data_IF_467381128798
#
_entry.id   IF_467381128798
#
_cell.length_a   1.000
_cell.length_b   1.000
_cell.length_c   1.000
_cell.angle_alpha   90.00
_cell.angle_beta   90.00
_cell.angle_gamma   90.00
#
_symmetry.space_group_name_H-M   'P 1'
#
loop_
_entity.id
_entity.type
_entity.pdbx_description
1 polymer ?
#
# COMPACT_ATOMS: atom_id res chain seq x y z
N UNK A 1 -32.24 19.43 -9.03
CA UNK A 1 -31.83 18.27 -9.07
C UNK A 1 -32.83 16.89 -8.55
N UNK A 2 -33.39 16.45 -9.27
CA UNK A 2 -34.20 15.37 -8.97
C UNK A 2 -34.01 14.71 -7.64
N UNK A 3 -34.84 14.19 -6.75
CA UNK A 3 -34.36 13.28 -5.42
C UNK A 3 -34.16 11.89 -5.81
N UNK A 4 -34.43 11.55 -7.00
CA UNK A 4 -33.29 9.89 -7.54
C UNK A 4 -32.52 10.51 -7.71
N UNK A 5 -31.50 11.68 -8.63
CA UNK A 5 -30.21 11.65 -8.94
C UNK A 5 -29.56 11.96 -7.55
N UNK A 6 -29.63 12.40 -6.53
CA UNK A 6 -29.31 12.86 -5.19
C UNK A 6 -29.17 11.32 -4.78
N UNK A 7 -30.57 10.79 -4.62
CA UNK A 7 -30.29 8.98 -3.92
C UNK A 7 -29.11 8.31 -4.59
N UNK A 8 -29.29 8.14 -6.07
CA UNK A 8 -28.41 7.08 -6.73
C UNK A 8 -26.84 7.56 -6.95
N UNK A 9 -26.70 9.20 -6.72
CA UNK A 9 -24.97 9.60 -6.03
C UNK A 9 -24.46 8.98 -5.03
N UNK A 10 -25.58 9.23 -3.73
CA UNK A 10 -25.51 8.83 -2.53
C UNK A 10 -25.10 7.17 -2.35
N UNK A 11 -25.94 6.29 -3.05
CA UNK A 11 -25.51 5.23 -3.34
C UNK A 11 -24.30 4.57 -3.84
N UNK A 12 -23.75 5.36 -4.78
CA UNK A 12 -22.66 5.17 -5.79
C UNK A 12 -21.33 5.57 -4.76
N UNK A 13 -21.25 6.58 -3.98
CA UNK A 13 -20.06 7.14 -3.19
C UNK A 13 -20.30 6.28 -1.99
N UNK A 14 -21.23 5.61 -1.45
CA UNK A 14 -21.17 4.15 -0.64
C UNK A 14 -20.70 3.35 -1.01
N UNK A 15 -21.26 2.67 -2.55
CA UNK A 15 -20.04 2.14 -2.23
C UNK A 15 -18.77 1.45 -2.64
N UNK A 16 -18.56 3.40 -3.40
CA UNK A 16 -16.93 3.41 -3.65
C UNK A 16 -15.92 3.33 -1.86
N UNK A 17 -16.80 4.01 -1.28
CA UNK A 17 -16.49 4.11 0.22
C UNK A 17 -16.24 2.93 0.66
N UNK A 18 -17.42 1.74 0.86
CA UNK A 18 -17.58 0.29 1.13
C UNK A 18 -16.18 -0.27 0.43
N UNK A 19 -16.07 -0.62 -0.58
CA UNK A 19 -14.89 -1.05 -1.54
C UNK A 19 -13.69 -0.41 -0.98
N UNK A 20 -13.27 0.63 -1.47
CA UNK A 20 -11.83 1.32 -0.55
C UNK A 20 -11.44 0.69 0.55
N UNK A 21 -12.20 0.58 2.02
CA UNK A 21 -12.19 0.46 3.41
C UNK A 21 -12.09 -1.20 3.18
N UNK A 22 -13.14 -1.71 2.84
CA UNK A 22 -12.67 -3.26 2.52
C UNK A 22 -11.44 -4.09 2.09
N UNK A 23 -10.61 -3.54 0.58
CA UNK A 23 -9.62 -3.22 -0.39
C UNK A 23 -8.53 -3.31 1.11
N UNK A 24 -8.72 -1.58 1.91
CA UNK A 24 -7.41 -1.30 2.82
C UNK A 24 -7.32 -2.84 4.06
N UNK A 25 -8.55 -3.30 4.45
CA UNK A 25 -8.66 -4.09 5.64
C UNK A 25 -8.04 -5.44 5.17
N UNK A 26 -8.38 -5.46 4.22
CA UNK A 26 -7.90 -7.00 3.13
C UNK A 26 -6.81 -6.65 2.96
N UNK A 27 -6.04 -5.58 2.45
CA UNK A 27 -4.37 -5.82 2.50
C UNK A 27 -3.64 -5.14 3.66
N UNK A 28 -3.88 -5.06 4.48
CA UNK A 28 -3.17 -5.01 6.01
C UNK A 28 -3.49 -6.13 6.58
N UNK A 29 -4.48 -6.75 6.79
CA UNK A 29 -5.01 -8.41 7.59
C UNK A 29 -4.85 -9.81 6.97
N UNK A 30 -5.23 -9.65 6.16
CA UNK A 30 -5.74 -11.20 5.10
C UNK A 30 -4.57 -11.36 4.14
N UNK A 31 -4.57 -10.39 3.42
CA UNK A 31 -3.43 -10.89 2.10
C UNK A 31 -2.55 -11.63 2.58
N UNK A 32 -1.69 -12.20 1.63
CA UNK A 32 -0.54 -13.10 1.95
C UNK A 32 0.69 -12.59 2.40
N UNK A 33 1.22 -11.18 1.64
CA UNK A 33 1.73 -10.21 2.00
C UNK A 33 1.91 -9.12 3.50
N UNK A 34 0.85 -9.60 4.06
CA UNK A 34 0.23 -8.95 5.73
C UNK A 34 1.23 -8.89 6.88
N UNK A 35 2.23 -10.21 6.60
CA UNK A 35 2.61 -10.94 7.59
C UNK A 35 4.85 -9.70 7.06
N UNK A 36 4.99 -9.36 5.95
CA UNK A 36 5.97 -8.84 5.77
C UNK A 36 5.93 -7.22 6.47
N UNK A 37 7.01 -6.97 7.02
CA UNK A 37 7.14 -5.31 7.88
C UNK A 37 7.48 -4.55 6.64
N UNK A 38 6.85 -3.11 7.04
CA UNK A 38 6.89 -1.86 5.92
C UNK A 38 5.74 -0.87 6.36
N UNK A 39 6.09 0.27 6.04
CA UNK A 39 5.00 1.19 5.90
C UNK A 39 3.62 1.04 5.58
N UNK A 40 2.84 1.49 6.39
CA UNK A 40 1.46 0.65 5.98
C UNK A 40 0.69 1.58 5.24
N UNK A 41 1.10 2.56 4.57
CA UNK A 41 0.44 3.23 2.87
C UNK A 41 1.23 2.46 2.15
N UNK A 42 2.21 1.91 1.89
CA UNK A 42 3.24 1.08 0.88
C UNK A 42 2.31 -0.16 0.93
N UNK A 43 1.70 -0.43 2.25
CA UNK A 43 1.01 -1.83 1.88
C UNK A 43 -0.71 -1.90 1.79
N UNK A 44 -1.09 -0.43 1.30
CA UNK A 44 -2.14 0.07 0.91
C UNK A 44 -2.49 0.92 0.04
N UNK A 45 -1.26 1.06 -0.94
CA UNK A 45 -1.62 2.00 -2.21
C UNK A 45 -0.09 2.32 -2.75
N UNK A 46 -0.07 2.18 -4.14
CA UNK A 46 1.38 2.45 -5.24
C UNK A 46 1.70 3.74 -5.04
N UNK A 47 0.39 4.82 -4.30
CA UNK A 47 0.73 6.13 -4.46
C UNK A 47 1.92 6.38 -3.30
N UNK A 48 2.39 5.87 -2.64
CA UNK A 48 3.65 6.04 -1.39
C UNK A 48 5.07 5.66 -2.34
N UNK A 49 4.79 4.75 -3.20
CA UNK A 49 6.16 5.01 -3.96
C UNK A 49 5.98 5.81 -5.26
N UNK A 50 4.53 6.01 -5.45
CA UNK A 50 4.66 7.27 -6.56
C UNK A 50 4.64 8.56 -6.15
N UNK A 51 4.79 8.94 -5.05
CA UNK A 51 5.34 10.19 -3.99
C UNK A 51 6.75 10.41 -3.91
N UNK A 52 7.66 9.03 -3.60
CA UNK A 52 9.07 9.09 -3.58
C UNK A 52 9.93 9.43 -4.71
N UNK A 53 8.96 8.77 -5.73
CA UNK A 53 9.67 8.56 -7.23
C UNK A 53 8.97 10.18 -8.06
N UNK A 54 8.03 10.59 -7.85
CA UNK A 54 7.49 11.90 -8.10
C UNK A 54 8.25 13.22 -8.25
N UNK A 55 7.93 12.86 -6.21
CA UNK A 55 7.95 14.15 -5.76
C UNK A 55 9.61 14.42 -4.79
N UNK A 56 9.76 13.38 -4.74
CA UNK A 56 11.31 13.02 -4.32
C UNK A 56 12.76 12.84 -5.11
N UNK A 57 13.65 12.52 -4.38
CA UNK A 57 15.03 11.86 -5.29
C UNK A 57 14.40 10.52 -5.70
N UNK A 58 13.65 9.67 -5.46
CA UNK A 58 13.57 8.25 -5.63
C UNK A 58 13.49 7.54 -4.49
N UNK A 59 12.16 6.31 -4.14
CA UNK A 59 12.44 5.63 -3.03
C UNK A 59 13.57 4.60 -2.95
N UNK A 60 14.17 4.07 -4.07
CA UNK A 60 15.72 3.58 -3.70
C UNK A 60 16.45 4.44 -3.15
N UNK A 61 16.46 5.62 -3.29
CA UNK A 61 17.37 6.62 -2.15
C UNK A 61 16.75 6.32 -0.29
N UNK A 62 15.59 5.73 -0.73
CA UNK A 62 14.94 5.38 0.88
C UNK A 62 15.25 3.92 1.34
N UNK A 63 15.32 3.55 0.68
CA UNK A 63 15.41 1.80 0.84
C UNK A 63 16.35 1.16 2.15
N UNK A 64 17.91 2.04 1.56
CA UNK A 64 18.61 1.75 3.17
C UNK A 64 17.94 1.94 4.79
N UNK A 65 17.33 2.90 4.29
CA UNK A 65 16.65 3.17 5.99
C UNK A 65 15.54 2.41 6.12
N UNK A 66 15.05 2.21 4.74
CA UNK A 66 13.41 0.70 5.17
C UNK A 66 14.10 -0.21 5.54
N UNK A 67 15.14 -0.85 4.80
CA UNK A 67 16.02 -1.75 5.67
C UNK A 67 16.53 -2.07 6.58
N UNK A 68 17.24 -0.80 7.20
CA UNK A 68 17.40 -0.42 8.76
C UNK A 68 16.28 -0.75 9.56
N UNK A 69 15.27 -0.21 9.35
CA UNK A 69 14.14 0.25 10.22
C UNK A 69 13.37 -1.16 10.26
N UNK A 70 13.01 -1.97 9.08
CA UNK A 70 11.64 -3.27 8.65
C UNK A 70 12.68 -4.18 8.61
N UNK A 71 14.23 -4.52 8.48
CA UNK A 71 14.95 -5.69 7.99
C UNK A 71 15.11 -5.74 6.38
N UNK A 72 15.41 -7.13 6.16
CA UNK A 72 15.92 -7.42 5.15
C UNK A 72 14.73 -7.82 3.96
N UNK A 73 13.58 -7.70 4.44
CA UNK A 73 12.50 -8.53 3.45
C UNK A 73 11.58 -6.60 3.32
N UNK A 74 11.00 -6.10 2.98
CA UNK A 74 10.25 -5.07 3.34
C UNK A 74 8.91 -4.88 2.26
N UNK A 75 7.72 -4.77 2.52
CA UNK A 75 6.63 -3.96 1.92
C UNK A 75 6.44 -2.80 1.36
N UNK A 76 7.12 -2.07 0.53
CA UNK A 76 7.50 -0.56 0.47
C UNK A 76 7.38 -0.10 -0.94
N UNK A 77 7.15 -1.01 -2.11
CA UNK A 77 6.65 -0.63 -3.37
C UNK A 77 5.53 -0.33 -3.72
N UNK A 78 4.96 -1.48 -3.36
CA UNK A 78 3.57 -2.06 -3.89
C UNK A 78 2.24 -2.49 -2.97
N UNK A 79 1.17 -2.52 -3.13
CA UNK A 79 -0.01 -3.84 -2.05
C UNK A 79 1.10 -4.74 -1.78
N UNK A 80 1.61 -5.36 -3.09
CA UNK A 80 1.59 -6.78 -3.91
C UNK A 80 3.37 -7.24 -3.98
N UNK A 81 4.03 -6.45 -3.84
CA UNK A 81 5.44 -6.60 -4.23
C UNK A 81 5.98 -5.95 -2.40
N UNK A 82 6.91 -7.22 -2.19
CA UNK A 82 8.43 -6.89 -1.32
C UNK A 82 10.06 -6.45 -2.05
N UNK A 83 10.50 -5.32 -1.17
CA UNK A 83 11.67 -5.31 -1.71
C UNK A 83 12.49 -6.10 -0.54
N UNK A 84 13.65 -6.88 -1.69
CA UNK A 84 15.08 -7.91 -0.84
C UNK A 84 15.89 -7.12 -0.72
N UNK A 85 16.91 -6.73 0.64
CA UNK A 85 17.88 -6.44 0.37
C UNK A 85 19.38 -7.10 0.07
N UNK A 86 18.87 -8.49 0.37
CA UNK A 86 20.38 -9.34 0.71
C UNK A 86 20.12 -11.01 -0.01
N UNK A 87 21.07 -11.93 -0.23
CA UNK A 87 20.67 -13.46 -0.33
C UNK A 87 19.63 -14.07 1.27
N UNK A 88 20.06 -13.20 2.19
CA UNK A 88 19.45 -13.53 3.52
C UNK A 88 18.70 -13.76 3.45
N UNK A 89 17.62 -12.20 3.32
CA UNK A 89 16.29 -11.98 2.77
C UNK A 89 15.80 -12.85 2.35
N UNK A 90 16.21 -13.12 0.86
CA UNK A 90 15.71 -14.46 -0.31
C UNK A 90 15.59 -15.61 0.28
N UNK A 91 16.64 -16.18 1.31
CA UNK A 91 16.06 -17.29 2.23
C UNK A 91 15.36 -17.65 3.06
N UNK A 92 14.40 -16.70 3.56
CA UNK A 92 13.41 -16.61 4.47
C UNK A 92 12.28 -17.18 3.92
#
# INVERSE_FOLDING_TARGET
MSLLTVVVVGIVVGIVVAYVVSKIVYRLTLHPLAGFPGPKLAAVTSLYHAHYDILQPGLIKKMPDMHERYGNVVRVVQPNLVHVADLEGYNQ
#
